data_IF_461929193605
#
_entry.id   IF_461929193605
#
_cell.length_a   1.000
_cell.length_b   1.000
_cell.length_c   1.000
_cell.angle_alpha   90.00
_cell.angle_beta   90.00
_cell.angle_gamma   90.00
#
_symmetry.space_group_name_H-M   'P 1'
#
loop_
_entity.id
_entity.type
_entity.pdbx_description
1 polymer ?
#
# COMPACT_ATOMS: atom_id res chain seq x y z
N UNK A 1 19.80 0.05 37.47
CA UNK A 1 19.19 -1.37 36.94
C UNK A 1 17.83 -0.55 35.99
N UNK A 2 18.18 -0.15 35.32
CA UNK A 2 16.95 0.73 33.89
C UNK A 2 15.80 -0.02 33.90
N UNK A 3 14.57 0.42 34.71
CA UNK A 3 13.12 -0.63 34.28
C UNK A 3 12.82 -0.30 32.97
N UNK A 4 13.03 -0.96 32.02
CA UNK A 4 12.83 -1.13 30.59
C UNK A 4 11.38 -1.78 30.87
N UNK A 5 10.21 -0.57 30.80
CA UNK A 5 8.85 -1.52 30.71
C UNK A 5 8.84 -3.10 29.23
N UNK A 6 8.47 -4.12 30.11
CA UNK A 6 8.08 -5.14 29.63
C UNK A 6 7.79 -4.61 27.89
N UNK A 7 8.11 -4.95 27.39
CA UNK A 7 7.79 -4.44 25.22
C UNK A 7 6.41 -5.10 25.37
N UNK A 8 5.32 -4.08 25.58
CA UNK A 8 4.35 -4.14 25.42
C UNK A 8 3.42 -5.30 24.34
N UNK A 9 2.36 -6.00 24.95
CA UNK A 9 2.23 -6.25 23.87
C UNK A 9 1.31 -5.52 22.33
N UNK A 10 2.24 -4.70 21.63
CA UNK A 10 1.58 -3.89 20.73
C UNK A 10 1.17 -4.81 20.02
N UNK A 11 -0.46 -4.93 19.36
CA UNK A 11 -0.43 -6.13 18.57
C UNK A 11 -0.79 -4.90 17.20
N UNK A 12 -0.38 -5.45 16.27
CA UNK A 12 -0.56 -4.29 15.00
C UNK A 12 -2.14 -4.34 14.58
N UNK A 13 -2.18 -2.40 15.03
CA UNK A 13 -3.48 -2.05 14.28
C UNK A 13 -3.83 -1.85 15.59
N UNK A 14 -3.86 -1.84 16.88
CA UNK A 14 -4.48 -1.46 17.96
C UNK A 14 -3.56 -0.13 18.90
N UNK A 15 -2.63 0.06 17.69
CA UNK A 15 -1.78 1.49 18.92
C UNK A 15 -1.96 2.50 17.72
N UNK A 16 -1.83 3.40 17.80
CA UNK A 16 -2.30 4.94 17.29
C UNK A 16 -3.72 5.13 16.21
N UNK A 17 -4.02 4.33 15.53
CA UNK A 17 -5.15 4.22 14.68
C UNK A 17 -6.07 2.82 14.65
N UNK A 18 -6.85 2.35 14.67
CA UNK A 18 -7.40 1.35 14.29
C UNK A 18 -7.62 1.09 12.87
N UNK A 19 -5.94 0.12 12.67
CA UNK A 19 -6.09 -0.02 10.68
C UNK A 19 -6.62 -1.37 10.59
N UNK A 20 -7.75 -1.47 9.61
CA UNK A 20 -7.95 -3.06 9.33
C UNK A 20 -7.83 -3.40 7.66
N UNK A 21 -6.37 -3.71 8.14
CA UNK A 21 -5.96 -5.04 7.13
C UNK A 21 -6.61 -5.91 6.53
N UNK A 22 -6.36 -6.42 5.95
CA UNK A 22 -6.76 -8.16 5.15
C UNK A 22 -5.87 -8.64 5.39
N UNK A 23 -6.34 -9.86 5.90
CA UNK A 23 -5.34 -10.72 6.08
C UNK A 23 -4.60 -11.28 5.20
N UNK A 24 -5.18 -11.06 3.80
CA UNK A 24 -4.14 -11.17 2.51
C UNK A 24 -4.81 -10.20 1.20
N UNK A 25 -3.69 -10.09 0.65
CA UNK A 25 -3.50 -8.89 -0.64
C UNK A 25 -3.14 -9.84 -2.11
N UNK A 26 -3.91 -9.99 -2.65
CA UNK A 26 -3.43 -10.56 -4.32
C UNK A 26 -3.31 -9.33 -5.20
N UNK A 27 -2.73 -9.99 -6.24
CA UNK A 27 -2.33 -8.83 -7.37
C UNK A 27 -3.64 -7.98 -7.85
N UNK A 28 -3.31 -6.43 -7.76
CA UNK A 28 -3.75 -5.35 -8.65
C UNK A 28 -4.20 -5.49 -10.27
N UNK A 29 -4.61 -6.48 -10.85
CA UNK A 29 -4.09 -6.55 -12.45
C UNK A 29 -5.21 -6.18 -13.55
N UNK A 30 -5.38 -5.42 -14.22
CA UNK A 30 -6.39 -4.93 -15.25
C UNK A 30 -7.57 -4.47 -14.68
N UNK A 31 -7.58 -3.55 -12.87
CA UNK A 31 -8.95 -3.53 -12.86
C UNK A 31 -9.55 -4.68 -11.57
N UNK A 32 -9.36 -5.63 -11.34
CA UNK A 32 -9.23 -7.25 -10.62
C UNK A 32 -8.15 -7.07 -9.79
N UNK A 33 -8.88 -7.93 -8.85
CA UNK A 33 -7.80 -8.34 -7.79
C UNK A 33 -7.49 -10.18 -8.43
N UNK A 34 -6.31 -10.62 -8.34
CA UNK A 34 -5.99 -11.84 -9.06
C UNK A 34 -4.92 -12.03 -8.12
N UNK A 35 -5.50 -13.61 -7.46
CA UNK A 35 -4.29 -14.67 -7.06
C UNK A 35 -3.26 -14.59 -7.83
N UNK A 36 -2.11 -15.04 -7.42
CA UNK A 36 -0.27 -15.28 -7.62
C UNK A 36 -0.82 -16.12 -8.44
N UNK A 37 -0.08 -16.79 -9.74
CA UNK A 37 -0.22 -18.09 -10.71
C UNK A 37 0.45 -18.87 -10.06
N UNK A 38 1.06 -18.50 -9.17
CA UNK A 38 2.00 -20.00 -8.35
C UNK A 38 1.13 -20.40 -7.09
N UNK A 39 0.17 -19.24 -6.42
CA UNK A 39 -0.30 -19.90 -5.23
C UNK A 39 0.84 -19.17 -4.04
N UNK A 40 1.90 -18.19 -4.39
CA UNK A 40 2.69 -18.14 -3.19
C UNK A 40 2.15 -16.62 -2.42
N UNK A 41 2.34 -16.54 -1.26
CA UNK A 41 2.58 -15.37 -0.78
C UNK A 41 3.79 -15.27 0.38
N UNK A 42 3.97 -14.11 0.46
CA UNK A 42 4.90 -13.18 1.36
C UNK A 42 4.09 -13.19 2.42
N UNK A 43 4.91 -13.44 3.64
CA UNK A 43 3.87 -12.79 5.00
C UNK A 43 4.77 -11.78 5.19
N UNK A 44 4.31 -10.76 5.51
CA UNK A 44 4.90 -9.02 6.06
C UNK A 44 4.98 -9.09 7.36
N UNK A 45 6.22 -8.78 7.82
CA UNK A 45 5.72 -9.01 9.22
C UNK A 45 6.64 -7.37 9.09
N UNK A 46 6.06 -7.24 11.17
CA UNK A 46 6.17 -5.55 11.13
C UNK A 46 7.40 -5.87 11.84
N UNK A 47 8.39 -4.64 11.41
CA UNK A 47 9.80 -4.21 12.06
C UNK A 47 9.59 -3.74 13.20
N UNK A 48 8.20 -3.27 13.63
CA UNK A 48 7.89 -3.13 15.62
C UNK A 48 7.85 -3.65 16.17
N UNK A 49 7.33 -5.37 15.90
CA UNK A 49 6.64 -6.32 17.02
C UNK A 49 7.29 -7.39 16.23
N UNK A 50 7.91 -7.66 15.15
CA UNK A 50 8.30 -8.95 14.69
C UNK A 50 7.20 -10.02 14.31
N UNK A 51 5.70 -9.26 14.09
CA UNK A 51 4.07 -10.01 14.14
C UNK A 51 4.11 -9.94 13.09
N UNK A 52 3.25 -10.95 12.12
CA UNK A 52 2.35 -10.85 10.77
C UNK A 52 1.40 -9.41 10.49
N UNK A 53 1.74 -8.86 9.89
CA UNK A 53 1.11 -8.23 9.43
C UNK A 53 0.04 -8.47 8.59
N UNK A 54 0.25 -8.81 7.52
CA UNK A 54 -0.67 -9.39 6.53
C UNK A 54 0.35 -10.57 5.35
N UNK A 55 -0.28 -11.12 4.55
CA UNK A 55 0.26 -11.59 3.24
C UNK A 55 0.13 -10.86 1.74
N UNK A 56 1.05 -10.63 1.28
CA UNK A 56 1.04 -10.30 -0.05
C UNK A 56 1.42 -11.20 -1.03
N UNK A 57 0.51 -11.07 -2.16
CA UNK A 57 1.13 -12.28 -3.16
C UNK A 57 2.39 -12.32 -3.78
N UNK A 58 3.17 -13.01 -4.05
CA UNK A 58 4.28 -13.16 -4.46
C UNK A 58 4.45 -13.39 -6.11
N UNK A 59 4.74 -12.36 -6.68
CA UNK A 59 4.41 -12.55 -8.08
C UNK A 59 5.28 -13.01 -8.90
N UNK A 60 5.28 -13.58 -9.68
CA UNK A 60 6.42 -14.66 -10.43
C UNK A 60 6.02 -14.41 -11.83
N UNK A 61 6.55 -14.67 -12.81
CA UNK A 61 7.33 -13.97 -14.22
C UNK A 61 5.43 -14.74 -14.97
N UNK A 62 4.96 -15.29 -14.73
CA UNK A 62 2.98 -15.45 -15.01
C UNK A 62 2.15 -14.12 -14.86
N UNK A 63 2.50 -13.54 -13.62
CA UNK A 63 1.49 -12.45 -13.10
C UNK A 63 2.14 -11.26 -13.91
N UNK A 64 3.65 -11.37 -13.90
CA UNK A 64 4.34 -9.97 -15.12
C UNK A 64 4.02 -9.57 -15.90
N UNK A 65 4.01 -10.89 -17.02
CA UNK A 65 3.00 -10.95 -18.42
C UNK A 65 1.45 -10.70 -18.40
N UNK A 66 0.82 -11.15 -17.58
CA UNK A 66 -0.47 -10.82 -17.04
C UNK A 66 -0.88 -9.36 -16.97
N UNK A 67 0.34 -8.91 -16.14
CA UNK A 67 0.04 -7.55 -16.14
C UNK A 67 0.56 -6.75 -17.32
N UNK A 68 1.46 -7.04 -17.86
CA UNK A 68 2.06 -6.05 -18.60
C UNK A 68 0.90 -6.11 -20.22
N UNK A 69 -0.03 -7.79 -20.41
CA UNK A 69 -1.01 -7.40 -21.67
C UNK A 69 -1.57 -7.10 -21.03
N UNK A 70 -2.37 -6.97 -19.82
CA UNK A 70 -3.46 -5.81 -19.22
C UNK A 70 -3.26 -4.18 -19.74
N UNK A 71 -2.05 -4.06 -19.58
CA UNK A 71 -1.11 -2.99 -19.44
C UNK A 71 -1.55 -2.36 -21.38
N UNK A 72 -0.66 -3.31 -22.07
CA UNK A 72 -1.18 -2.86 -23.72
C UNK A 72 -1.93 -3.13 -24.34
N UNK A 73 -2.83 -4.08 -23.59
CA UNK A 73 -4.36 -3.82 -24.15
C UNK A 73 -5.13 -1.95 -23.84
N UNK A 74 -4.58 -1.21 -22.31
CA UNK A 74 -5.34 0.16 -22.38
C UNK A 74 -4.29 0.95 -22.98
N UNK A 75 -3.08 0.82 -23.23
CA UNK A 75 -2.09 1.77 -23.45
C UNK A 75 -2.23 2.88 -24.71
N UNK A 76 -3.20 2.01 -25.54
CA UNK A 76 -2.81 2.88 -26.73
C UNK A 76 -4.75 4.01 -26.17
N UNK A 77 -5.32 3.12 -26.14
CA UNK A 77 -6.83 4.37 -25.25
C UNK A 77 -6.04 5.53 -24.01
N UNK A 78 -5.48 5.23 -23.41
CA UNK A 78 -4.77 5.80 -22.70
C UNK A 78 -4.22 7.12 -23.02
N UNK A 79 -3.28 6.50 -23.70
CA UNK A 79 -2.15 7.57 -24.87
C UNK A 79 -3.32 8.61 -25.57
N UNK A 80 -4.47 8.05 -26.03
CA UNK A 80 -5.21 9.14 -27.08
C UNK A 80 -6.35 9.70 -26.34
N UNK A 81 -5.96 9.62 -24.68
CA UNK A 81 -7.03 10.60 -23.76
C UNK A 81 -6.18 11.90 -23.81
N UNK A 82 -7.51 12.76 -23.86
CA UNK A 82 -6.99 14.62 -23.50
C UNK A 82 -5.78 14.82 -22.50
N UNK A 83 -5.48 15.52 -22.24
CA UNK A 83 -4.18 15.91 -21.21
C UNK A 83 -5.26 16.86 -20.01
N UNK A 84 -6.51 16.76 -20.47
CA UNK A 84 -7.43 17.54 -19.54
C UNK A 84 -7.91 16.34 -18.63
N UNK A 85 -8.26 15.44 -19.28
CA UNK A 85 -8.77 14.21 -18.87
C UNK A 85 -7.85 13.18 -18.28
N UNK A 86 -6.78 13.21 -18.66
CA UNK A 86 -5.45 12.76 -17.51
C UNK A 86 -5.48 13.46 -16.40
N UNK A 87 -5.59 14.95 -16.51
CA UNK A 87 -5.34 15.73 -15.40
C UNK A 87 -6.22 15.42 -14.23
N UNK A 88 -7.64 15.23 -14.95
CA UNK A 88 -9.25 15.23 -14.08
C UNK A 88 -9.03 13.91 -12.97
N UNK A 89 -8.56 12.75 -13.87
CA UNK A 89 -8.46 11.72 -13.42
C UNK A 89 -7.72 11.42 -12.15
N UNK A 90 -5.99 12.19 -12.37
CA UNK A 90 -5.00 12.24 -11.72
C UNK A 90 -5.52 13.05 -10.14
N UNK A 91 -6.17 14.62 -10.47
CA UNK A 91 -6.71 15.09 -9.43
C UNK A 91 -7.99 14.25 -8.53
N UNK A 92 -8.71 13.00 -8.87
CA UNK A 92 -9.77 12.17 -8.38
C UNK A 92 -8.65 11.30 -7.74
N UNK A 93 -7.83 11.16 -8.08
CA UNK A 93 -6.86 9.94 -7.39
C UNK A 93 -6.06 10.85 -5.99
N UNK A 94 -5.14 12.12 -6.51
CA UNK A 94 -5.18 12.81 -4.98
C UNK A 94 -6.14 12.90 -4.08
N UNK A 95 -7.45 13.54 -4.44
CA UNK A 95 -8.19 13.86 -3.46
C UNK A 95 -8.96 12.48 -2.48
N UNK A 96 -8.81 11.19 -3.18
CA UNK A 96 -9.14 10.03 -2.91
C UNK A 96 -7.55 9.91 -1.66
N UNK A 97 -6.71 9.82 -2.03
CA UNK A 97 -5.20 9.84 -1.02
C UNK A 97 -5.37 11.10 -0.29
N UNK A 98 -5.55 12.09 -0.06
CA UNK A 98 -5.88 12.78 0.66
C UNK A 98 -7.23 12.73 1.75
N UNK A 99 -8.00 12.25 1.36
CA UNK A 99 -8.84 11.57 2.32
C UNK A 99 -9.01 10.52 2.87
N UNK A 100 -8.23 10.21 2.44
CA UNK A 100 -7.14 8.49 3.33
C UNK A 100 -6.19 8.75 3.65
N UNK A 101 -5.61 9.96 4.16
CA UNK A 101 -3.95 10.12 4.62
C UNK A 101 -3.39 9.53 5.61
N UNK A 102 -4.61 9.54 6.57
CA UNK A 102 -4.12 9.12 8.19
C UNK A 102 -3.89 7.25 7.88
N UNK A 103 -4.91 7.05 7.22
CA UNK A 103 -4.69 5.23 6.96
C UNK A 103 -3.64 5.28 6.18
N UNK A 104 -3.38 5.81 5.15
CA UNK A 104 -2.02 5.82 4.26
C UNK A 104 -0.73 5.54 5.23
N UNK A 105 -0.71 6.62 6.19
CA UNK A 105 0.50 6.96 6.68
C UNK A 105 0.53 6.00 7.63
N UNK A 106 -0.22 5.51 8.56
CA UNK A 106 -0.93 4.46 9.37
C UNK A 106 -0.05 3.42 8.93
N UNK A 107 -0.83 2.58 8.40
CA UNK A 107 -0.19 1.56 6.82
C UNK A 107 1.34 1.87 6.60
N UNK A 108 1.77 2.61 5.97
CA UNK A 108 3.25 2.83 5.72
C UNK A 108 3.87 2.97 6.80
N UNK A 109 3.67 3.43 8.14
CA UNK A 109 4.09 3.18 9.45
C UNK A 109 4.63 1.86 10.09
N UNK A 110 3.23 0.60 10.14
CA UNK A 110 3.37 -0.59 10.35
C UNK A 110 4.08 -1.30 9.34
N UNK A 111 4.50 -1.32 8.11
CA UNK A 111 4.98 -1.58 7.33
C UNK A 111 6.45 -1.40 6.86
N UNK A 112 6.95 -0.11 7.06
CA UNK A 112 8.41 0.46 7.20
C UNK A 112 9.38 0.56 8.49
N UNK A 113 8.41 0.61 9.45
CA UNK A 113 8.72 0.70 10.91
C UNK A 113 8.98 2.67 10.76
N UNK A 114 8.51 3.31 9.91
CA UNK A 114 9.47 4.98 9.89
C UNK A 114 8.24 5.87 10.47
N UNK A 115 8.82 6.59 11.45
CA UNK A 115 8.39 7.41 12.94
C UNK A 115 7.06 8.01 11.94
N UNK A 116 5.59 7.98 12.36
CA UNK A 116 4.44 8.92 11.66
C UNK A 116 4.27 10.70 11.45
N UNK A 117 5.64 10.76 12.35
CA UNK A 117 6.04 12.53 11.84
C UNK A 117 6.66 12.67 10.57
N UNK A 118 7.62 12.03 10.00
CA UNK A 118 8.27 11.45 9.28
C UNK A 118 7.18 11.55 7.84
N UNK A 119 6.89 10.72 7.42
CA UNK A 119 5.53 10.63 6.65
C UNK A 119 4.69 11.82 6.35
N UNK A 120 4.62 12.54 7.68
CA UNK A 120 3.70 13.83 7.06
C UNK A 120 4.82 15.01 6.73
N UNK A 121 6.14 14.90 6.58
CA UNK A 121 6.58 15.69 5.69
C UNK A 121 7.05 15.55 4.13
N UNK A 122 5.66 14.29 3.60
CA UNK A 122 5.19 14.60 2.40
C UNK A 122 4.22 15.93 2.14
N UNK A 123 3.53 16.00 3.37
CA UNK A 123 2.32 17.26 3.51
C UNK A 123 3.55 18.73 3.49
N UNK A 124 4.61 18.90 3.85
CA UNK A 124 5.02 19.99 3.07
C UNK A 124 6.12 20.19 1.75
N UNK A 125 6.39 18.78 1.89
CA UNK A 125 6.80 18.80 0.65
C UNK A 125 6.12 18.85 -0.70
N UNK A 126 4.42 19.12 -0.98
CA UNK A 126 3.69 19.03 -2.02
C UNK A 126 2.87 20.12 -1.75
N UNK A 127 3.29 21.55 -0.42
CA UNK A 127 2.74 22.57 -0.42
C UNK A 127 3.36 23.68 0.18
N UNK A 128 4.27 24.42 -0.74
CA UNK A 128 4.90 25.12 -0.66
C UNK A 128 4.97 25.84 -2.00
#
# INVERSE_FOLDING_TARGET
MTNNPPSAQIKPGEYGFPLKLKARYDNFIGGEWVAPADGEYYQNLTPVTGQLLCEVASSGKRDIDLALDAAHKVKDKWAHTSVQDRAAILFKIADRMEQNLELLATAETWDNGKTHSRNQCCRRAAGD
#
